data_IF_315946176187
#
_entry.id   IF_315946176187
#
_cell.length_a   1.000
_cell.length_b   1.000
_cell.length_c   1.000
_cell.angle_alpha   90.00
_cell.angle_beta   90.00
_cell.angle_gamma   90.00
#
_symmetry.space_group_name_H-M   'P 1'
#
loop_
_entity.id
_entity.type
_entity.pdbx_description
1 polymer ?
#
# COMPACT_ATOMS: atom_id res chain seq x y z
N UNK A 1 -15.24 14.39 5.76
CA UNK A 1 -15.89 13.13 5.89
C UNK A 1 -16.28 12.88 4.22
N UNK A 2 -15.56 11.48 3.84
CA UNK A 2 -15.14 11.36 2.71
C UNK A 2 -16.56 10.83 2.48
N UNK A 3 -16.96 10.99 0.86
CA UNK A 3 -18.35 10.27 0.83
C UNK A 3 -17.63 9.54 -0.08
N UNK A 4 -17.99 8.00 0.80
CA UNK A 4 -18.08 6.67 0.24
C UNK A 4 -19.27 6.49 -0.75
N UNK A 5 -18.53 6.57 -2.02
CA UNK A 5 -19.57 5.85 -3.22
C UNK A 5 -19.89 4.65 -2.83
N UNK A 6 -20.90 4.51 -2.77
CA UNK A 6 -21.96 3.40 -2.78
C UNK A 6 -21.38 1.81 -3.46
N UNK A 7 -20.79 1.95 -4.68
CA UNK A 7 -19.96 0.73 -5.46
C UNK A 7 -18.86 0.20 -4.87
N UNK A 8 -17.88 1.03 -3.96
CA UNK A 8 -16.91 0.21 -3.40
C UNK A 8 -17.24 -0.84 -2.44
N UNK A 9 -16.68 -2.02 -2.90
CA UNK A 9 -16.84 -3.11 -1.39
C UNK A 9 -16.37 -2.83 0.40
N UNK A 10 -17.18 -3.22 0.96
CA UNK A 10 -16.64 -3.21 2.69
C UNK A 10 -15.33 -3.27 3.19
N UNK A 11 -14.53 -3.68 2.21
CA UNK A 11 -12.79 -3.95 2.58
C UNK A 11 -12.21 -2.87 1.96
N UNK A 12 -12.77 -1.87 0.88
CA UNK A 12 -12.05 -0.93 0.76
C UNK A 12 -12.04 0.34 1.56
N UNK A 13 -11.05 1.57 1.63
CA UNK A 13 -10.31 2.38 2.29
C UNK A 13 -10.24 3.51 0.49
N UNK A 14 -11.02 4.72 0.80
CA UNK A 14 -10.63 5.64 -0.70
C UNK A 14 -10.22 7.05 0.00
N UNK A 15 -9.39 7.11 -0.30
CA UNK A 15 -7.97 8.40 -0.38
C UNK A 15 -7.72 9.27 -0.90
N UNK A 16 -7.62 10.99 -0.81
CA UNK A 16 -7.55 11.95 -1.56
C UNK A 16 -5.93 11.89 -1.61
N UNK A 17 -5.48 11.74 -2.70
CA UNK A 17 -3.84 12.27 -2.39
C UNK A 17 -3.36 13.41 -3.52
N UNK A 18 -2.64 14.59 -2.61
CA UNK A 18 -2.42 15.83 -3.65
C UNK A 18 -0.86 15.52 -4.07
N UNK A 19 -1.01 15.61 -5.75
CA UNK A 19 0.62 15.42 -6.06
C UNK A 19 1.00 16.89 -5.76
N UNK A 20 2.53 16.62 -6.52
CA UNK A 20 3.91 18.03 -6.33
C UNK A 20 3.12 19.06 -7.21
N UNK A 21 2.29 19.02 -8.11
CA UNK A 21 1.42 19.91 -9.12
C UNK A 21 0.21 20.66 -8.10
N UNK A 22 -0.54 20.44 -7.78
CA UNK A 22 -1.56 20.53 -6.85
C UNK A 22 -2.70 19.54 -7.45
N UNK A 23 -2.89 18.54 -8.15
CA UNK A 23 -3.68 17.74 -8.73
C UNK A 23 -4.24 16.95 -7.74
N UNK A 24 -5.47 16.77 -7.13
CA UNK A 24 -5.84 15.57 -6.07
C UNK A 24 -6.48 14.53 -7.05
N UNK A 25 -5.67 13.39 -6.75
CA UNK A 25 -5.90 12.24 -7.11
C UNK A 25 -6.24 11.47 -6.28
N UNK A 26 -7.37 10.19 -6.83
CA UNK A 26 -7.70 9.35 -5.86
C UNK A 26 -7.34 8.02 -5.84
N UNK A 27 -7.45 7.02 -4.58
CA UNK A 27 -6.88 5.88 -4.44
C UNK A 27 -7.47 5.32 -3.65
N UNK A 28 -7.68 3.75 -4.38
CA UNK A 28 -8.26 2.70 -3.50
C UNK A 28 -7.48 1.84 -2.96
N UNK A 29 -7.81 1.81 -1.38
CA UNK A 29 -7.11 0.69 -0.75
C UNK A 29 -7.17 -0.41 0.48
N UNK A 30 -6.70 -1.56 0.76
CA UNK A 30 -7.60 -2.20 1.45
C UNK A 30 -8.12 -1.60 2.81
N UNK A 31 -9.23 -1.81 3.06
CA UNK A 31 -9.35 -0.53 5.28
C UNK A 31 -8.14 -1.34 5.88
N UNK A 32 -7.50 -2.82 5.63
CA UNK A 32 -6.86 -3.28 7.02
C UNK A 32 -5.23 -2.88 6.60
N UNK A 33 -5.01 -2.05 5.40
CA UNK A 33 -3.83 -1.48 5.17
C UNK A 33 -3.37 -0.21 5.74
N UNK A 34 -2.16 -0.93 7.04
CA UNK A 34 -1.70 0.07 7.70
C UNK A 34 -1.04 1.37 7.24
N UNK A 35 -1.17 2.43 7.30
CA UNK A 35 -0.66 3.67 6.37
C UNK A 35 0.33 4.49 7.63
N UNK A 36 0.29 4.07 9.45
CA UNK A 36 1.30 4.79 9.94
C UNK A 36 2.12 4.02 9.99
N UNK A 37 2.00 2.96 10.13
CA UNK A 37 3.46 1.95 9.89
C UNK A 37 4.79 2.50 8.80
N UNK A 38 5.59 3.11 9.85
CA UNK A 38 7.02 3.63 8.75
C UNK A 38 7.45 2.57 7.56
N UNK A 39 7.76 3.15 6.52
CA UNK A 39 8.12 2.64 5.51
C UNK A 39 10.18 2.18 6.13
N UNK A 40 9.51 0.79 5.59
CA UNK A 40 10.92 -0.30 6.09
C UNK A 40 11.80 -0.05 4.72
N UNK A 41 12.77 -0.60 5.32
CA UNK A 41 14.01 -0.83 4.14
C UNK A 41 13.86 -2.00 2.92
N UNK A 42 13.89 -1.87 1.91
CA UNK A 42 13.99 -3.09 1.00
C UNK A 42 14.07 -4.50 1.53
N UNK A 43 13.38 -5.62 1.68
CA UNK A 43 14.74 -6.67 2.01
C UNK A 43 14.91 -7.26 0.85
N UNK A 44 16.05 -7.54 1.74
CA UNK A 44 17.09 -7.80 0.11
C UNK A 44 17.98 -9.32 1.04
N UNK A 45 18.07 -10.36 0.23
CA UNK A 45 18.95 -11.26 0.72
C UNK A 45 20.32 -11.51 0.20
N UNK A 46 21.18 -11.67 1.03
CA UNK A 46 22.18 -12.32 0.85
C UNK A 46 22.31 -13.52 -0.06
N UNK A 47 23.16 -13.19 -0.59
CA UNK A 47 23.98 -14.27 -1.73
C UNK A 47 23.00 -15.87 -0.90
N UNK A 48 23.89 -16.26 0.13
CA UNK A 48 23.72 -17.42 1.39
C UNK A 48 22.16 -17.30 1.33
N UNK A 49 21.51 -17.05 1.89
CA UNK A 49 19.90 -16.74 2.30
C UNK A 49 19.41 -17.09 1.16
N UNK A 50 19.65 -16.13 -0.26
CA UNK A 50 19.26 -16.72 -1.54
C UNK A 50 19.23 -18.31 -1.98
N UNK A 51 20.64 -18.75 -1.61
CA UNK A 51 20.97 -19.88 -2.41
C UNK A 51 19.77 -21.29 -1.41
N UNK A 52 19.85 -21.03 -0.12
CA UNK A 52 18.81 -21.73 1.11
C UNK A 52 17.66 -22.18 0.30
N UNK A 53 16.87 -20.61 -0.12
CA UNK A 53 15.54 -20.66 -0.47
C UNK A 53 15.51 -21.29 -1.90
N UNK A 54 16.51 -21.37 -2.65
CA UNK A 54 16.18 -22.25 -3.91
C UNK A 54 15.98 -23.93 -4.08
N UNK A 55 17.00 -24.06 -2.51
CA UNK A 55 17.12 -25.71 -2.19
C UNK A 55 15.88 -26.18 -1.60
N UNK A 56 14.88 -25.05 -0.99
CA UNK A 56 13.45 -25.51 -0.68
C UNK A 56 12.65 -25.85 -1.54
#
# INVERSE_FOLDING_TARGET
>A
KSKSSSADPDYCRRILVRDAKGSIREIILPKGLDLDRPKRTRTSFTAEQLYRLEME
#
